data_IF_791629452283
#
_entry.id   IF_791629452283
#
_cell.length_a   1.000
_cell.length_b   1.000
_cell.length_c   1.000
_cell.angle_alpha   90.00
_cell.angle_beta   90.00
_cell.angle_gamma   90.00
#
_symmetry.space_group_name_H-M   'P 1'
#
loop_
_entity.id
_entity.type
_entity.pdbx_description
1 polymer ?
#
# COMPACT_ATOMS: atom_id res chain seq x y z
N UNK A 1 47.02 50.88 -32.01
CA UNK A 1 47.86 51.75 -31.17
C UNK A 1 47.37 52.32 -30.00
N UNK A 2 47.63 52.35 -28.75
CA UNK A 2 47.21 52.61 -27.56
C UNK A 2 47.05 54.16 -27.95
N UNK A 3 46.17 55.29 -27.41
CA UNK A 3 45.90 55.32 -26.05
C UNK A 3 44.69 56.08 -25.81
N UNK A 4 44.44 56.04 -24.03
CA UNK A 4 43.60 56.62 -23.43
C UNK A 4 42.95 58.23 -23.54
N UNK A 5 41.76 57.86 -22.86
CA UNK A 5 41.31 59.72 -22.49
C UNK A 5 39.91 59.40 -21.70
N UNK A 6 40.57 59.38 -20.30
CA UNK A 6 39.10 59.25 -19.05
C UNK A 6 38.49 60.69 -18.94
N UNK A 7 37.39 60.62 -18.84
CA UNK A 7 36.94 61.91 -17.95
C UNK A 7 36.14 61.25 -16.52
N UNK A 8 36.62 61.43 -15.27
CA UNK A 8 35.97 61.07 -14.20
C UNK A 8 35.21 62.10 -13.53
N UNK A 9 34.00 62.10 -12.98
CA UNK A 9 32.92 62.69 -12.66
C UNK A 9 32.74 61.98 -11.26
N UNK A 10 33.30 61.77 -9.92
CA UNK A 10 32.73 61.93 -8.42
C UNK A 10 31.85 62.32 -8.07
N UNK A 11 30.39 62.26 -7.87
CA UNK A 11 29.34 62.84 -6.91
C UNK A 11 29.85 61.82 -5.50
N UNK A 12 30.22 62.21 -4.90
CA UNK A 12 30.05 61.92 -3.32
C UNK A 12 29.13 62.07 -2.50
N UNK A 13 27.74 60.77 -2.78
CA UNK A 13 27.01 60.58 -1.67
C UNK A 13 26.94 60.46 -0.04
N UNK A 14 26.99 61.56 0.73
CA UNK A 14 27.39 61.53 1.67
C UNK A 14 26.65 60.19 2.83
N UNK A 15 27.47 59.60 3.67
CA UNK A 15 26.94 58.70 4.79
C UNK A 15 26.15 58.97 5.22
N UNK A 16 24.91 60.20 5.45
CA UNK A 16 23.89 60.28 5.93
C UNK A 16 22.51 60.44 5.28
N UNK A 17 22.70 59.61 3.95
CA UNK A 17 21.80 59.25 2.78
C UNK A 17 21.46 57.83 2.92
N UNK A 18 22.66 57.02 3.33
CA UNK A 18 22.15 55.55 3.13
C UNK A 18 21.06 54.75 4.60
N UNK A 19 21.34 55.80 5.42
CA UNK A 19 21.02 55.44 6.96
C UNK A 19 19.33 55.55 6.56
N UNK A 20 19.10 56.07 6.09
CA UNK A 20 17.40 56.35 5.92
C UNK A 20 16.55 55.32 5.45
N UNK A 21 17.23 54.92 4.55
CA UNK A 21 16.23 53.76 3.68
C UNK A 21 16.47 52.50 4.13
N UNK A 22 17.01 51.91 5.03
CA UNK A 22 17.47 50.90 6.21
C UNK A 22 16.45 50.70 7.48
N UNK A 23 16.43 51.56 7.84
CA UNK A 23 15.83 52.07 8.73
C UNK A 23 13.55 52.34 8.84
N UNK A 24 13.51 51.93 7.47
CA UNK A 24 11.97 51.87 7.08
C UNK A 24 11.42 50.43 7.06
N UNK A 25 12.36 49.08 6.97
CA UNK A 25 12.32 47.88 6.70
C UNK A 25 12.27 47.21 7.49
N UNK A 26 13.02 47.28 8.84
CA UNK A 26 12.77 46.81 10.07
C UNK A 26 11.43 47.24 10.88
N UNK A 27 11.08 47.77 10.65
CA UNK A 27 9.77 48.03 11.45
C UNK A 27 8.20 47.18 11.31
N UNK A 28 8.71 46.77 9.69
CA UNK A 28 7.40 46.39 9.83
C UNK A 28 7.24 44.41 9.81
N UNK A 29 8.66 43.96 10.30
CA UNK A 29 8.78 42.64 10.77
C UNK A 29 8.87 42.14 12.24
N UNK A 30 8.46 43.26 13.39
CA UNK A 30 8.65 43.01 14.53
C UNK A 30 6.62 43.34 15.66
N UNK A 31 5.94 43.34 14.75
CA UNK A 31 4.78 43.48 14.67
C UNK A 31 3.55 42.42 14.55
N UNK A 32 4.64 41.21 14.40
CA UNK A 32 3.39 40.04 14.23
C UNK A 32 3.76 39.10 15.08
N UNK A 33 5.06 38.92 16.22
CA UNK A 33 5.64 38.18 17.14
C UNK A 33 5.25 39.06 18.49
N UNK A 34 4.23 39.34 19.13
CA UNK A 34 3.98 39.26 20.55
C UNK A 34 2.37 39.32 20.63
N UNK A 35 1.72 38.53 20.67
CA UNK A 35 0.55 38.64 21.16
C UNK A 35 0.44 36.94 22.02
N UNK A 36 0.81 36.63 22.84
CA UNK A 36 0.78 35.04 23.26
C UNK A 36 0.91 35.62 25.34
N UNK A 37 0.03 35.30 25.97
CA UNK A 37 -0.33 35.77 27.10
C UNK A 37 -1.28 36.52 27.97
N UNK A 38 -2.37 36.27 28.03
CA UNK A 38 -3.24 36.03 29.41
C UNK A 38 -4.78 35.24 29.32
N UNK A 39 -4.68 34.12 29.47
CA UNK A 39 -5.99 33.37 29.94
C UNK A 39 -5.81 32.51 31.56
N UNK A 40 -6.31 32.51 32.57
CA UNK A 40 -5.80 32.19 33.75
C UNK A 40 -6.46 30.80 33.73
N UNK A 41 -5.43 29.84 34.33
CA UNK A 41 -5.41 28.20 34.74
C UNK A 41 -6.96 27.83 35.65
N UNK A 42 -7.26 27.08 35.04
CA UNK A 42 -8.30 26.43 35.97
C UNK A 42 -8.55 24.87 36.22
N UNK A 43 -7.90 24.35 36.88
CA UNK A 43 -7.81 22.94 37.31
C UNK A 43 -9.43 22.69 38.04
N UNK A 44 -9.39 21.32 36.91
CA UNK A 44 -10.50 20.83 36.35
C UNK A 44 -10.67 19.13 36.44
N UNK A 45 -9.86 18.73 37.12
CA UNK A 45 -9.84 16.50 37.22
C UNK A 45 -11.16 16.50 36.20
N UNK A 46 -10.79 15.53 35.53
CA UNK A 46 -11.84 14.44 34.84
C UNK A 46 -11.33 13.10 33.90
N UNK A 47 -10.06 12.88 34.37
CA UNK A 47 -9.57 11.58 34.55
C UNK A 47 -11.03 10.75 34.11
N UNK A 48 -11.16 10.22 33.30
CA UNK A 48 -11.78 9.19 33.11
C UNK A 48 -10.92 8.52 32.94
N UNK A 49 -10.39 7.45 33.60
CA UNK A 49 -9.77 6.29 33.78
C UNK A 49 -11.06 5.33 33.63
N UNK A 50 -11.20 4.82 32.25
CA UNK A 50 -11.77 3.82 31.74
C UNK A 50 -10.53 3.27 30.71
N UNK A 51 -9.89 2.23 30.62
CA UNK A 51 -8.64 1.95 29.81
C UNK A 51 -9.66 0.91 29.03
N UNK A 52 -11.21 1.01 29.10
CA UNK A 52 -12.02 -0.05 27.90
C UNK A 52 -11.60 0.50 26.53
N UNK A 53 -11.48 -0.36 25.61
CA UNK A 53 -11.33 0.43 24.10
C UNK A 53 -12.83 -0.18 23.82
N UNK A 54 -13.41 1.63 23.48
CA UNK A 54 -14.49 1.75 23.17
C UNK A 54 -15.83 0.55 21.88
N UNK A 55 -16.64 0.16 21.97
CA UNK A 55 -17.20 -0.71 21.05
C UNK A 55 -16.38 -1.16 19.75
N UNK A 56 -16.07 -2.09 19.18
CA UNK A 56 -14.88 -2.55 18.10
C UNK A 56 -15.75 -1.86 16.81
N UNK A 57 -16.78 -1.75 17.17
CA UNK A 57 -17.67 -1.73 16.14
C UNK A 57 -17.82 -0.31 15.10
N UNK A 58 -16.80 0.60 15.40
CA UNK A 58 -17.07 2.07 14.48
C UNK A 58 -15.70 2.87 13.80
N UNK A 59 -14.75 1.54 13.93
CA UNK A 59 -13.45 2.07 13.69
C UNK A 59 -13.08 1.61 11.96
N UNK A 60 -12.18 2.55 11.35
CA UNK A 60 -12.00 2.10 10.23
C UNK A 60 -10.98 0.94 10.12
N UNK A 61 -11.62 0.16 9.03
CA UNK A 61 -10.30 -1.15 8.48
C UNK A 61 -10.33 -1.11 6.91
N UNK A 62 -9.25 -1.65 6.74
CA UNK A 62 -8.81 -1.99 5.23
C UNK A 62 -9.91 -3.16 4.67
N UNK A 63 -10.38 -3.10 3.75
CA UNK A 63 -11.06 -3.76 2.97
C UNK A 63 -10.26 -4.74 1.69
N UNK A 64 -9.91 -3.24 1.55
CA UNK A 64 -9.08 -3.92 0.23
C UNK A 64 -7.51 -2.70 -0.01
N UNK A 65 -6.59 -3.07 -0.79
CA UNK A 65 -4.82 -2.44 -0.77
C UNK A 65 -4.12 -3.05 -1.92
N UNK A 66 -4.26 -2.45 -2.57
CA UNK A 66 -2.35 -2.52 -3.36
C UNK A 66 -1.37 -1.22 -3.45
N UNK A 67 -0.12 -1.45 -2.97
CA UNK A 67 0.99 -1.00 -2.98
C UNK A 67 1.07 -0.55 -4.76
N UNK A 68 1.38 1.23 -4.44
CA UNK A 68 2.09 2.02 -5.39
C UNK A 68 3.12 1.44 -6.07
N UNK A 69 3.74 0.69 -7.00
CA UNK A 69 4.82 -0.45 -7.40
C UNK A 69 5.41 0.43 -8.76
N UNK A 70 5.09 1.15 -9.16
CA UNK A 70 5.95 2.05 -10.57
C UNK A 70 5.31 2.86 -11.05
N UNK A 71 6.10 3.82 -12.07
CA UNK A 71 4.96 4.50 -12.88
C UNK A 71 4.63 3.18 -14.49
N UNK A 72 3.13 3.89 -14.80
CA UNK A 72 2.71 2.79 -16.11
C UNK A 72 3.63 3.12 -17.35
N UNK A 73 4.18 1.74 -17.89
CA UNK A 73 4.98 2.44 -19.23
C UNK A 73 3.72 2.84 -20.43
N UNK A 74 4.26 3.69 -21.34
CA UNK A 74 3.51 4.37 -22.13
C UNK A 74 2.65 5.18 -21.76
N UNK A 75 2.42 5.81 -20.46
CA UNK A 75 1.51 6.52 -20.35
C UNK A 75 1.70 7.95 -18.94
N UNK A 76 3.08 8.78 -20.04
CA UNK A 76 3.96 10.05 -19.36
C UNK A 76 3.13 11.18 -18.90
N UNK A 77 1.22 11.16 -19.39
CA UNK A 77 0.93 12.61 -19.26
C UNK A 77 -0.43 12.08 -18.63
N UNK A 78 -0.61 10.65 -18.35
CA UNK A 78 -1.69 10.75 -17.59
C UNK A 78 -3.10 10.19 -18.38
N UNK A 79 -4.29 10.04 -17.63
CA UNK A 79 -5.40 9.72 -18.24
C UNK A 79 -6.38 10.65 -18.89
N UNK A 80 -5.63 11.72 -19.02
CA UNK A 80 -6.66 12.72 -19.18
C UNK A 80 -8.10 12.64 -20.56
N UNK A 81 -8.93 12.68 -19.95
CA UNK A 81 -10.74 13.04 -20.57
C UNK A 81 -10.84 11.18 -20.44
N UNK A 82 -10.44 10.50 -19.64
CA UNK A 82 -10.77 9.11 -19.27
C UNK A 82 -10.90 8.56 -18.22
N UNK A 83 -11.73 8.04 -18.22
CA UNK A 83 -12.45 7.38 -16.89
C UNK A 83 -12.29 5.91 -16.63
N UNK A 84 -11.43 5.83 -15.46
CA UNK A 84 -10.69 4.67 -15.04
C UNK A 84 -11.27 3.95 -13.96
N UNK A 85 -12.16 2.70 -14.36
CA UNK A 85 -12.66 1.91 -13.31
C UNK A 85 -11.95 0.55 -12.57
N UNK A 86 -11.41 0.57 -11.65
CA UNK A 86 -10.94 -0.32 -11.08
C UNK A 86 -11.65 -1.28 -10.16
N UNK A 87 -11.69 -2.15 -10.58
CA UNK A 87 -12.39 -3.94 -9.49
C UNK A 87 -11.27 -3.93 -8.66
N UNK A 88 -11.80 -4.19 -7.01
CA UNK A 88 -11.35 -4.44 -6.10
C UNK A 88 -12.49 -5.64 -5.73
N UNK A 89 -11.54 -6.68 -4.76
CA UNK A 89 -12.49 -8.03 -4.08
C UNK A 89 -12.10 -7.15 -2.61
N UNK A 90 -13.00 -7.55 -1.59
CA UNK A 90 -13.50 -7.16 -0.93
C UNK A 90 -13.20 -8.50 0.77
N UNK A 91 -12.03 -8.14 1.06
CA UNK A 91 -11.86 -9.13 2.23
C UNK A 91 -12.81 -8.93 3.57
N UNK A 92 -13.39 -7.80 4.22
CA UNK A 92 -14.39 -7.65 5.16
C UNK A 92 -15.71 -6.62 4.22
N UNK A 93 -16.76 -6.29 5.18
CA UNK A 93 -18.04 -5.77 4.59
C UNK A 93 -18.03 -4.82 5.83
N UNK A 94 -18.46 -3.74 5.94
CA UNK A 94 -19.26 -2.57 6.26
C UNK A 94 -20.76 -2.04 5.78
N UNK A 95 -20.70 -0.87 6.83
CA UNK A 95 -22.04 0.08 6.04
C UNK A 95 -21.43 1.61 5.61
N UNK A 96 -20.45 1.54 5.62
CA UNK A 96 -19.94 3.08 5.25
C UNK A 96 -18.45 2.56 4.55
N UNK A 97 -18.03 3.42 3.36
CA UNK A 97 -16.48 3.01 3.13
C UNK A 97 -16.18 4.92 2.31
N UNK A 98 -14.68 4.66 2.42
CA UNK A 98 -13.98 5.88 1.62
C UNK A 98 -12.83 5.47 0.94
N UNK A 99 -12.20 5.89 0.09
CA UNK A 99 -11.06 5.24 -1.07
C UNK A 99 -9.58 6.24 -0.58
N UNK A 100 -8.87 5.08 -0.47
CA UNK A 100 -7.28 6.23 -1.07
C UNK A 100 -6.83 6.31 -1.94
N UNK A 101 -6.27 7.55 -3.17
CA UNK A 101 -5.86 7.92 -4.01
C UNK A 101 -5.06 8.42 -3.79
N UNK A 102 -3.65 8.14 -4.66
CA UNK A 102 -2.17 8.39 -4.81
C UNK A 102 -1.54 8.64 -5.62
N UNK A 103 -0.92 9.54 -5.78
CA UNK A 103 0.38 10.24 -6.69
C UNK A 103 1.65 9.92 -6.52
N UNK A 104 1.72 8.91 -5.69
CA UNK A 104 3.35 8.83 -5.60
C UNK A 104 4.15 9.03 -6.36
N UNK A 105 4.04 8.59 -7.44
CA UNK A 105 4.94 7.87 -8.22
C UNK A 105 5.27 9.52 -9.81
N UNK A 106 3.78 10.10 -9.72
CA UNK A 106 3.43 11.29 -10.53
C UNK A 106 4.54 12.70 -10.31
N UNK A 107 4.62 13.05 -11.39
CA UNK A 107 5.69 14.68 -11.10
C UNK A 107 4.68 15.53 -11.54
N UNK A 108 3.87 15.72 -11.60
CA UNK A 108 2.35 16.54 -11.71
C UNK A 108 1.49 16.82 -11.15
N UNK A 109 0.63 17.55 -10.50
CA UNK A 109 -0.77 17.52 -9.82
C UNK A 109 -1.73 16.42 -10.60
N UNK A 110 -2.27 16.07 -9.65
CA UNK A 110 -3.07 15.15 -10.66
C UNK A 110 -4.70 15.47 -10.27
N UNK A 111 -5.34 16.14 -11.23
CA UNK A 111 -6.66 16.34 -11.23
C UNK A 111 -7.56 15.29 -11.46
N UNK A 112 -8.65 14.94 -10.45
CA UNK A 112 -10.01 13.86 -10.28
C UNK A 112 -11.05 14.85 -9.88
N UNK A 113 -11.52 14.63 -11.57
CA UNK A 113 -13.33 15.38 -11.63
C UNK A 113 -14.45 14.75 -11.03
N UNK A 114 -14.40 14.07 -11.14
CA UNK A 114 -15.36 12.87 -10.04
C UNK A 114 -14.79 11.79 -10.00
N UNK A 115 -14.94 11.04 -8.62
CA UNK A 115 -14.85 9.64 -8.39
C UNK A 115 -16.31 8.99 -7.86
N UNK A 116 -16.36 7.97 -7.97
CA UNK A 116 -17.18 6.98 -7.86
C UNK A 116 -16.91 5.55 -7.05
N UNK A 117 -18.04 5.21 -6.55
CA UNK A 117 -17.89 3.69 -5.62
C UNK A 117 -19.38 2.99 -5.74
N UNK A 118 -19.21 1.78 -6.50
CA UNK A 118 -20.29 1.10 -6.43
C UNK A 118 -20.13 -0.19 -5.92
N UNK A 119 -21.02 -1.25 -6.02
CA UNK A 119 -20.78 -2.69 -5.71
C UNK A 119 -20.89 -2.76 -7.42
N UNK A 120 -20.28 -4.05 -7.82
CA UNK A 120 -20.63 -5.14 -9.23
C UNK A 120 -21.77 -5.20 -9.13
N UNK A 121 -22.14 -5.74 -10.50
CA UNK A 121 -23.68 -6.64 -10.56
C UNK A 121 -23.68 -8.08 -10.69
N UNK A 122 -22.13 -7.80 -11.15
CA UNK A 122 -22.21 -9.94 -11.25
C UNK A 122 -20.37 -9.40 -10.75
N UNK A 123 -19.47 -10.92 -10.78
CA UNK A 123 -18.52 -10.86 -10.62
C UNK A 123 -18.17 -10.96 -12.14
N UNK A 124 -16.72 -10.19 -12.72
CA UNK A 124 -16.56 -9.80 -14.07
C UNK A 124 -17.40 -8.69 -14.77
N UNK A 125 -17.76 -8.33 -14.35
CA UNK A 125 -18.51 -7.37 -15.54
C UNK A 125 -18.58 -6.04 -14.69
N UNK A 126 -18.22 -4.77 -15.72
CA UNK A 126 -18.18 -3.61 -15.39
C UNK A 126 -19.21 -2.98 -14.69
N UNK A 127 -20.63 -3.26 -15.35
CA UNK A 127 -21.70 -2.81 -14.74
C UNK A 127 -22.03 -3.04 -12.63
N UNK A 128 -22.56 -1.82 -12.72
CA UNK A 128 -23.18 -1.66 -11.24
C UNK A 128 -24.32 -2.13 -10.75
N UNK A 129 -24.11 -2.77 -9.31
CA UNK A 129 -25.67 -3.13 -9.02
C UNK A 129 -26.44 -2.04 -8.60
N UNK A 130 -27.98 -2.38 -9.05
CA UNK A 130 -28.66 -1.22 -9.22
C UNK A 130 -29.21 -0.44 -7.29
N UNK A 131 -29.04 0.90 -7.31
CA UNK A 131 -29.24 1.69 -6.21
C UNK A 131 -28.17 1.86 -5.50
N UNK A 132 -26.74 1.04 -6.00
CA UNK A 132 -25.50 1.37 -5.27
C UNK A 132 -24.52 1.90 -5.64
N UNK A 133 -24.51 2.66 -6.46
CA UNK A 133 -23.75 4.29 -7.20
C UNK A 133 -23.41 5.14 -6.54
N UNK A 134 -22.46 5.01 -5.61
CA UNK A 134 -22.63 6.67 -4.87
C UNK A 134 -21.45 7.68 -5.53
N UNK A 135 -21.19 8.69 -5.86
CA UNK A 135 -20.72 9.76 -5.73
C UNK A 135 -19.37 9.77 -4.69
N UNK A 136 -18.59 9.96 -4.47
CA UNK A 136 -17.35 10.19 -3.98
C UNK A 136 -17.08 11.95 -3.62
N UNK A 137 -16.60 12.50 -2.91
CA UNK A 137 -16.16 13.81 -2.40
C UNK A 137 -14.97 13.53 -1.72
N UNK A 138 -14.08 14.96 -1.23
CA UNK A 138 -13.22 14.90 -1.07
C UNK A 138 -13.10 16.60 0.02
N UNK A 139 -13.73 16.31 1.00
CA UNK A 139 -13.54 17.10 1.84
C UNK A 139 -14.48 18.53 1.43
N UNK A 140 -15.96 17.36 1.07
CA UNK A 140 -17.15 18.23 0.81
C UNK A 140 -17.45 18.20 -0.83
N UNK A 141 -16.10 18.01 -1.61
CA UNK A 141 -16.24 18.78 -2.95
C UNK A 141 -16.64 17.63 -3.64
N UNK A 142 -16.43 17.64 -5.48
CA UNK A 142 -17.14 16.55 -6.09
C UNK A 142 -16.02 15.90 -6.70
N UNK A 143 -14.47 16.77 -6.58
CA UNK A 143 -12.95 16.25 -7.45
C UNK A 143 -12.13 17.18 -6.38
N UNK A 144 -11.07 16.32 -6.56
CA UNK A 144 -9.80 16.48 -5.74
C UNK A 144 -8.61 17.06 -6.78
N UNK A 145 -7.63 17.53 -6.15
CA UNK A 145 -6.16 17.63 -7.39
C UNK A 145 -4.95 16.91 -5.80
N UNK A 146 -4.32 15.76 -6.16
CA UNK A 146 -3.59 15.39 -5.47
C UNK A 146 -2.03 15.59 -5.76
N UNK A 147 -1.13 16.22 -4.77
CA UNK A 147 0.16 17.01 -5.13
C UNK A 147 0.76 15.70 -5.92
N UNK A 148 1.82 16.27 -6.62
CA UNK A 148 2.73 14.98 -7.25
C UNK A 148 3.47 14.54 -5.84
N UNK A 149 3.40 13.35 -5.60
CA UNK A 149 4.19 12.42 -4.52
C UNK A 149 3.27 12.53 -3.24
N UNK A 150 1.42 12.94 -3.51
CA UNK A 150 1.28 12.86 -2.29
C UNK A 150 -0.05 11.93 -2.57
N UNK A 151 -0.85 12.09 -1.69
CA UNK A 151 -2.34 10.82 -1.38
C UNK A 151 -3.32 11.76 -0.31
N UNK A 152 -4.18 11.36 -0.91
CA UNK A 152 -5.76 11.96 -0.43
C UNK A 152 -6.76 10.63 -0.24
N UNK A 153 -7.36 10.93 0.98
CA UNK A 153 -8.79 9.98 1.47
C UNK A 153 -9.99 10.42 1.10
N UNK A 154 -10.84 9.89 0.54
CA UNK A 154 -11.75 10.44 0.01
C UNK A 154 -12.71 10.69 1.33
N UNK A 155 -14.20 11.61 1.39
CA UNK A 155 -14.77 11.49 2.86
C UNK A 155 -15.78 10.23 2.83
N UNK A 156 -16.30 10.09 3.31
CA UNK A 156 -16.81 8.57 4.11
C UNK A 156 -18.37 8.48 3.02
N UNK A 157 -18.77 7.60 2.53
CA UNK A 157 -19.95 7.25 1.92
C UNK A 157 -20.56 6.49 2.83
N UNK A 158 -21.90 6.50 3.25
CA UNK A 158 -23.09 5.22 2.78
C UNK A 158 -23.40 4.51 2.16
N UNK A 159 -22.70 3.13 2.14
CA UNK A 159 -22.75 2.19 1.21
C UNK A 159 -22.60 0.74 1.85
N UNK A 160 -23.94 0.05 2.06
CA UNK A 160 -23.52 -1.18 2.41
C UNK A 160 -22.81 -2.38 1.57
N UNK A 161 -21.13 -2.60 1.85
CA UNK A 161 -20.45 -3.41 1.36
C UNK A 161 -20.21 -4.72 1.67
N UNK A 162 -20.68 -5.88 1.04
CA UNK A 162 -20.54 -6.65 1.70
C UNK A 162 -18.83 -7.30 1.52
N UNK A 163 -18.85 -8.41 2.84
CA UNK A 163 -17.35 -8.93 2.22
C UNK A 163 -17.52 -10.25 1.01
N UNK A 164 -16.25 -10.49 0.59
CA UNK A 164 -15.88 -11.56 -0.64
C UNK A 164 -16.86 -10.78 -2.00
N UNK A 165 -17.20 -9.33 -1.90
CA UNK A 165 -17.39 -8.79 -3.07
C UNK A 165 -16.69 -7.86 -3.94
N UNK A 166 -17.03 -7.71 -5.28
CA UNK A 166 -16.44 -6.99 -6.18
C UNK A 166 -17.18 -5.31 -5.48
N UNK A 167 -16.10 -4.89 -5.94
CA UNK A 167 -16.76 -2.58 -6.09
C UNK A 167 -15.83 -2.33 -6.94
N UNK A 168 -16.74 -1.62 -7.59
CA UNK A 168 -16.36 -0.76 -8.54
C UNK A 168 -15.59 0.87 -8.07
N UNK A 169 -14.72 1.36 -8.20
CA UNK A 169 -14.12 2.08 -8.07
C UNK A 169 -13.68 3.26 -9.15
N UNK A 170 -14.21 4.01 -9.63
CA UNK A 170 -14.28 4.97 -10.96
C UNK A 170 -13.39 6.14 -10.42
N UNK A 171 -12.67 6.51 -11.28
CA UNK A 171 -11.74 8.03 -11.53
C UNK A 171 -12.11 8.51 -12.85
N UNK A 172 -12.23 10.02 -12.74
CA UNK A 172 -12.22 10.54 -13.98
C UNK A 172 -11.32 11.87 -13.75
N UNK A 173 -10.35 12.28 -15.35
CA UNK A 173 -9.69 12.90 -15.06
C UNK A 173 -9.83 13.64 -16.26
N UNK A 174 -10.24 15.12 -15.83
CA UNK A 174 -9.94 16.11 -17.07
C UNK A 174 -9.10 16.13 -17.51
N UNK A 175 -7.74 16.61 -17.11
CA UNK A 175 -6.33 17.33 -17.70
C UNK A 175 -5.72 15.97 -17.45
N UNK A 176 -4.62 16.60 -18.29
CA UNK A 176 -3.00 15.85 -18.37
C UNK A 176 -2.39 15.65 -16.91
N UNK A 177 -1.97 15.03 -16.03
CA UNK A 177 -1.41 14.85 -14.82
C UNK A 177 -0.14 14.22 -14.53
N UNK A 178 0.61 13.74 -16.00
CA UNK A 178 1.95 13.22 -15.81
C UNK A 178 1.80 11.69 -15.63
N UNK A 179 3.41 11.39 -15.29
CA UNK A 179 2.98 9.73 -15.41
C UNK A 179 2.18 9.33 -14.18
N UNK A 180 1.72 8.00 -14.66
CA UNK A 180 0.47 7.19 -14.20
C UNK A 180 1.35 6.71 -12.83
N UNK A 181 0.46 7.28 -11.29
CA UNK A 181 1.08 5.93 -10.46
C UNK A 181 0.56 4.42 -10.55
N UNK A 182 0.66 3.01 -10.69
CA UNK A 182 0.00 1.94 -10.72
C UNK A 182 0.91 0.88 -9.69
N UNK A 183 -0.30 -0.36 -10.24
CA UNK A 183 0.29 -1.21 -9.50
C UNK A 183 0.11 -2.01 -11.02
N UNK A 184 0.72 -2.95 -11.18
CA UNK A 184 1.26 -3.67 -12.79
C UNK A 184 0.33 -4.85 -12.85
N UNK A 185 0.25 -5.35 -11.34
CA UNK A 185 0.01 -7.20 -11.45
C UNK A 185 -1.59 -7.26 -10.54
N UNK A 186 -2.70 -6.75 -10.93
CA UNK A 186 -4.28 -6.50 -10.41
C UNK A 186 -4.38 -7.80 -10.03
N UNK A 187 -4.31 -8.88 -11.13
CA UNK A 187 -4.42 -10.44 -11.32
C UNK A 187 -6.08 -10.31 -11.16
N UNK A 188 -6.56 -8.81 -11.45
CA UNK A 188 -8.26 -8.81 -11.68
C UNK A 188 -8.08 -7.66 -13.14
N UNK A 189 -9.38 -8.44 -13.72
CA UNK A 189 -9.78 -7.62 -14.67
C UNK A 189 -10.59 -6.07 -14.48
N UNK A 190 -9.87 -4.69 -14.86
CA UNK A 190 -10.60 -3.11 -14.40
C UNK A 190 -10.71 -2.73 -15.72
N UNK A 191 -11.29 -1.56 -16.25
CA UNK A 191 -11.75 -1.12 -17.17
C UNK A 191 -11.55 0.16 -17.86
N UNK A 192 -11.03 0.79 -18.87
CA UNK A 192 -11.10 2.34 -19.45
C UNK A 192 -12.21 2.59 -20.65
N UNK A 193 -12.97 3.82 -19.63
CA UNK A 193 -13.77 3.98 -20.89
C UNK A 193 -13.56 5.98 -21.07
N UNK A 194 -14.09 6.16 -22.34
CA UNK A 194 -13.53 7.61 -23.01
C UNK A 194 -14.59 8.52 -22.24
N UNK A 195 -14.50 9.73 -21.87
CA UNK A 195 -14.69 10.69 -21.39
C UNK A 195 -15.45 10.72 -19.71
N UNK A 196 -16.23 11.61 -18.94
CA UNK A 196 -16.66 11.32 -17.49
C UNK A 196 -17.43 10.18 -18.09
N UNK A 197 -17.53 9.20 -17.23
CA UNK A 197 -18.34 7.99 -16.99
C UNK A 197 -18.31 7.56 -16.00
N UNK A 198 -17.74 8.34 -14.22
CA UNK A 198 -18.06 8.27 -13.27
C UNK A 198 -19.20 7.46 -12.94
N UNK A 199 -20.51 8.04 -13.11
CA UNK A 199 -21.47 7.79 -12.42
C UNK A 199 -22.38 6.70 -13.43
N UNK A 200 -21.19 6.12 -14.34
CA UNK A 200 -21.96 5.12 -15.50
C UNK A 200 -21.98 3.97 -14.76
N UNK A 201 -23.72 3.62 -14.18
CA UNK A 201 -24.34 2.32 -14.15
C UNK A 201 -24.18 1.05 -15.23
N UNK A 202 -24.62 1.64 -16.09
CA UNK A 202 -24.76 0.19 -17.07
C UNK A 202 -23.37 -0.57 -17.33
N UNK A 203 -22.10 0.20 -17.23
CA UNK A 203 -21.01 -0.12 -17.67
C UNK A 203 -20.31 -0.36 -19.34
N UNK A 204 -21.09 -0.03 -19.71
CA UNK A 204 -21.76 -0.34 -21.69
C UNK A 204 -20.57 0.32 -21.93
N UNK A 205 -20.20 1.94 -21.26
CA UNK A 205 -18.89 2.76 -22.25
C UNK A 205 -17.68 1.64 -21.82
N UNK A 206 -17.09 1.16 -20.88
CA UNK A 206 -16.37 0.11 -20.13
C UNK A 206 -15.72 -0.47 -21.29
N UNK A 207 -15.22 -0.59 -22.56
CA UNK A 207 -14.78 -1.23 -23.66
C UNK A 207 -13.45 -1.93 -23.65
N UNK A 208 -12.51 -1.32 -23.02
CA UNK A 208 -11.35 -1.62 -22.98
C UNK A 208 -10.70 -2.06 -21.94
N UNK A 209 -11.07 -3.37 -21.67
CA UNK A 209 -10.23 -3.91 -20.50
C UNK A 209 -8.55 -3.59 -19.76
N UNK A 210 -8.13 -3.99 -18.71
CA UNK A 210 -6.70 -3.68 -18.37
C UNK A 210 -6.71 -4.74 -16.93
N UNK A 211 -5.71 -4.77 -16.83
CA UNK A 211 -5.22 -5.87 -15.85
C UNK A 211 -4.39 -5.19 -14.47
N UNK A 212 -4.46 -3.94 -14.65
CA UNK A 212 -3.34 -3.17 -13.48
C UNK A 212 -4.47 -2.12 -12.70
N UNK A 213 -4.42 -1.87 -11.66
CA UNK A 213 -4.90 -0.60 -10.83
C UNK A 213 -3.88 0.35 -10.74
N UNK A 214 -4.67 1.71 -10.73
CA UNK A 214 -4.24 3.12 -11.62
C UNK A 214 -5.11 4.12 -10.30
N UNK A 215 -3.93 5.00 -9.68
CA UNK A 215 -4.17 5.66 -8.31
C UNK A 215 -4.93 5.01 -7.51
N UNK A 216 -5.67 4.32 -7.28
CA UNK A 216 -5.96 3.65 -6.34
C UNK A 216 -5.17 2.44 -5.19
N UNK A 217 -5.16 3.57 -4.02
CA UNK A 217 -4.24 2.26 -2.88
C UNK A 217 -4.84 1.56 -1.56
N UNK A 218 -6.13 2.18 -1.63
CA UNK A 218 -6.89 1.81 -0.67
C UNK A 218 -8.41 1.75 -0.67
N UNK A 219 -9.30 1.05 -0.04
CA UNK A 219 -10.32 1.40 0.17
C UNK A 219 -10.74 0.40 1.54
N UNK A 220 -10.98 1.79 2.93
CA UNK A 220 -11.43 1.28 3.57
C UNK A 220 -12.84 1.27 4.07
N UNK A 221 -13.58 0.04 4.98
CA UNK A 221 -15.07 0.38 5.23
C UNK A 221 -14.49 0.61 6.85
N UNK A 222 -16.29 0.66 7.64
CA UNK A 222 -16.53 0.92 8.59
C UNK A 222 -17.91 0.36 8.80
N UNK A 223 -17.94 -0.57 9.76
CA UNK A 223 -19.31 -0.85 10.26
C UNK A 223 -18.70 -2.24 11.42
N UNK A 224 -20.20 -2.95 11.68
CA UNK A 224 -20.02 -3.69 12.81
C UNK A 224 -19.07 -4.48 13.22
N UNK A 225 -18.44 -4.97 12.29
CA UNK A 225 -17.48 -6.25 11.87
C UNK A 225 -15.93 -6.00 11.67
N UNK A 226 -15.71 -4.43 11.90
CA UNK A 226 -14.26 -3.97 11.56
C UNK A 226 -13.39 -3.95 12.74
N UNK A 227 -13.00 -4.82 12.67
CA UNK A 227 -12.62 -5.36 14.17
C UNK A 227 -10.48 -4.98 14.12
N UNK A 228 -10.08 -4.78 13.11
CA UNK A 228 -8.89 -4.44 12.58
C UNK A 228 -8.74 -4.79 11.23
N UNK A 229 -7.42 -4.60 11.05
CA UNK A 229 -6.69 -5.26 9.27
C UNK A 229 -5.12 -6.34 9.83
N UNK A 230 -5.19 -7.00 9.34
CA UNK A 230 -3.72 -7.89 8.96
C UNK A 230 -3.38 -7.42 7.22
N UNK A 231 -1.92 -7.17 7.09
CA UNK A 231 -1.57 -7.17 6.26
C UNK A 231 -0.21 -7.52 5.29
N UNK A 232 -0.86 -8.16 4.30
CA UNK A 232 0.56 -8.94 3.69
C UNK A 232 1.48 -8.65 3.38
N UNK A 233 2.64 -8.22 3.63
CA UNK A 233 4.05 -7.10 2.59
C UNK A 233 4.68 -8.44 2.14
N UNK A 234 5.04 -8.68 1.16
CA UNK A 234 5.72 -9.10 0.60
C UNK A 234 6.27 -8.81 -1.17
N UNK A 235 6.28 -9.71 -1.74
CA UNK A 235 7.08 -9.72 -3.58
C UNK A 235 6.28 -10.31 -4.09
N UNK A 236 6.57 -11.15 -5.24
CA UNK A 236 5.70 -11.54 -6.26
C UNK A 236 4.83 -12.80 -6.10
N UNK A 237 5.27 -13.75 -4.76
CA UNK A 237 4.23 -14.55 -4.11
C UNK A 237 3.20 -13.96 -3.52
N UNK A 238 3.51 -12.90 -2.52
CA UNK A 238 2.12 -12.06 -1.89
C UNK A 238 1.31 -11.30 -2.61
N UNK A 239 1.72 -10.72 -4.00
CA UNK A 239 1.31 -10.12 -5.27
C UNK A 239 0.69 -11.22 -6.29
N UNK A 240 0.53 -12.23 -5.83
CA UNK A 240 0.11 -13.17 -6.18
C UNK A 240 0.13 -13.12 -7.63
N UNK A 241 1.15 -13.34 -8.07
CA UNK A 241 2.08 -14.22 -9.65
C UNK A 241 1.06 -14.96 -9.83
N UNK A 242 1.02 -15.83 -10.96
CA UNK A 242 0.55 -16.91 -11.56
C UNK A 242 -1.04 -17.51 -10.75
N UNK A 243 -1.31 -16.55 -9.79
CA UNK A 243 -2.89 -16.88 -9.68
C UNK A 243 -3.75 -17.14 -10.42
N UNK A 244 -4.70 -17.48 -10.53
CA UNK A 244 -5.98 -17.45 -11.96
C UNK A 244 -6.65 -16.42 -11.77
N UNK A 245 -6.16 -15.20 -12.87
CA UNK A 245 -7.20 -14.62 -12.92
C UNK A 245 -8.76 -14.27 -12.71
N UNK A 246 -8.58 -12.48 -11.99
CA UNK A 246 -10.28 -12.75 -11.70
C UNK A 246 -10.97 -13.94 -10.51
N UNK A 247 -10.13 -14.88 -10.18
CA UNK A 247 -10.40 -16.07 -9.07
C UNK A 247 -10.31 -15.64 -8.00
N UNK A 248 -10.01 -14.43 -7.57
CA UNK A 248 -9.18 -14.36 -6.14
C UNK A 248 -8.78 -14.97 -5.56
N UNK A 249 -7.79 -16.18 -6.16
CA UNK A 249 -7.15 -17.55 -5.58
C UNK A 249 -5.71 -17.17 -5.20
N UNK A 250 -5.34 -15.60 -4.83
CA UNK A 250 -4.53 -14.90 -4.08
C UNK A 250 -3.95 -15.38 -2.30
N UNK A 251 -2.87 -15.99 -2.01
CA UNK A 251 -2.56 -16.21 -0.25
C UNK A 251 -3.36 -15.78 0.26
N UNK A 252 -3.23 -14.56 0.05
CA UNK A 252 -4.09 -13.08 1.14
C UNK A 252 -5.60 -13.39 1.05
N UNK A 253 -5.94 -13.70 -0.45
CA UNK A 253 -7.83 -13.62 -0.73
C UNK A 253 -8.22 -14.74 0.61
N UNK A 254 -7.04 -16.37 0.29
CA UNK A 254 -8.01 -17.22 0.94
C UNK A 254 -7.47 -16.83 2.73
N UNK A 255 -6.68 -16.35 2.95
CA UNK A 255 -6.51 -15.62 3.98
C UNK A 255 -8.01 -14.54 5.06
N UNK A 256 -8.29 -14.22 3.54
CA UNK A 256 -9.49 -13.47 4.07
C UNK A 256 -11.06 -14.46 4.16
N UNK A 257 -10.91 -15.13 3.30
CA UNK A 257 -11.83 -16.44 3.13
C UNK A 257 -11.82 -17.23 4.36
N UNK A 258 -10.75 -17.39 5.08
CA UNK A 258 -10.22 -17.95 6.37
C UNK A 258 -10.19 -17.15 7.59
N UNK A 259 -10.55 -15.69 7.88
CA UNK A 259 -10.65 -15.27 8.73
C UNK A 259 -12.01 -15.02 8.69
N UNK A 260 -13.01 -15.47 7.77
CA UNK A 260 -14.32 -14.84 7.85
C UNK A 260 -15.04 -16.13 8.25
N UNK A 261 -14.38 -17.32 7.67
CA UNK A 261 -15.74 -18.56 8.09
C UNK A 261 -15.18 -19.24 9.09
N UNK A 262 -13.71 -19.04 9.50
CA UNK A 262 -12.77 -19.95 10.65
C UNK A 262 -13.69 -19.24 12.23
N UNK A 263 -14.28 -20.60 13.02
CA UNK A 263 -15.08 -20.04 14.43
C UNK A 263 -13.94 -19.60 15.27
N UNK A 264 -13.74 -18.71 16.01
CA UNK A 264 -13.39 -18.06 16.66
C UNK A 264 -12.00 -16.95 15.97
N UNK A 265 -11.75 -17.18 14.65
CA UNK A 265 -11.18 -15.97 13.90
C UNK A 265 -11.20 -14.49 14.19
N UNK A 266 -9.97 -13.68 13.95
CA UNK A 266 -10.47 -12.08 14.35
C UNK A 266 -11.42 -11.80 13.05
N UNK A 267 -12.08 -10.75 13.35
CA UNK A 267 -12.62 -9.92 12.45
C UNK A 267 -12.14 -9.07 11.94
N UNK A 268 -10.96 -9.52 11.34
CA UNK A 268 -10.02 -8.61 10.49
C UNK A 268 -10.17 -8.34 9.01
N UNK A 269 -9.65 -7.28 8.12
CA UNK A 269 -9.54 -7.05 6.83
C UNK A 269 -8.32 -7.65 6.33
N UNK A 270 -8.32 -8.08 4.88
CA UNK A 270 -6.92 -8.62 4.86
C UNK A 270 -6.60 -7.56 3.30
N UNK A 271 -5.06 -6.78 3.48
CA UNK A 271 -4.78 -5.98 2.88
C UNK A 271 -3.47 -6.76 2.33
N UNK A 272 -3.11 -6.88 1.02
CA UNK A 272 -2.56 -7.16 0.20
C UNK A 272 -1.59 -6.35 -0.45
N UNK A 273 -0.26 -5.93 0.10
CA UNK A 273 0.73 -5.28 -0.17
C UNK A 273 2.05 -5.97 -1.09
N UNK A 274 2.06 -6.57 -1.75
CA UNK A 274 2.65 -7.21 -2.56
C UNK A 274 3.53 -6.74 -3.75
N UNK A 275 4.49 -6.68 -3.92
CA UNK A 275 4.94 -5.84 -5.47
C UNK A 275 5.93 -7.21 -5.68
N UNK A 276 5.34 -6.94 -7.53
CA UNK A 276 6.16 -8.47 -7.87
C UNK A 276 7.63 -8.34 -7.98
N UNK A 277 8.64 -8.87 -7.65
CA UNK A 277 10.12 -8.60 -7.70
C UNK A 277 10.82 -8.15 -6.28
N UNK A 278 10.15 -7.55 -5.43
CA UNK A 278 10.18 -6.44 -4.37
C UNK A 278 11.32 -7.02 -3.57
N UNK A 279 11.84 -5.96 -2.94
CA UNK A 279 13.33 -6.78 -2.15
C UNK A 279 13.20 -6.17 -0.68
N UNK A 280 13.73 -6.71 0.00
CA UNK A 280 13.63 -6.07 1.44
C UNK A 280 14.31 -5.29 1.47
N UNK A 281 15.38 -4.74 0.90
CA UNK A 281 16.59 -4.11 1.26
C UNK A 281 17.08 -2.86 -0.07
N UNK A 282 16.94 -3.33 -1.04
CA UNK A 282 17.08 -2.57 -2.32
C UNK A 282 15.85 -1.81 -2.82
N UNK A 283 16.01 -0.34 -3.17
CA UNK A 283 14.82 -0.17 -3.87
C UNK A 283 15.39 -0.60 -5.68
N UNK A 284 13.95 -0.47 -6.50
CA UNK A 284 13.71 -0.67 -7.39
C UNK A 284 13.68 0.67 -7.80
N UNK A 285 14.15 1.23 -8.96
CA UNK A 285 13.35 2.20 -10.08
C UNK A 285 12.05 2.58 -9.88
N UNK A 286 11.49 3.51 -10.02
CA UNK A 286 9.80 3.91 -10.52
C UNK A 286 9.81 3.70 -11.51
N UNK A 287 10.53 3.41 -12.59
CA UNK A 287 10.19 2.80 -14.05
C UNK A 287 10.64 1.13 -13.78
N UNK A 288 11.05 0.20 -12.96
CA UNK A 288 11.10 -0.81 -12.95
C UNK A 288 9.55 -1.56 -12.46
N UNK A 289 8.65 -1.89 -13.41
CA UNK A 289 7.37 -2.71 -12.96
C UNK A 289 7.41 -3.94 -12.61
N UNK A 290 9.02 -4.50 -12.19
CA UNK A 290 8.98 -5.47 -11.23
C UNK A 290 9.98 -5.58 -10.03
N UNK A 291 10.16 -4.24 -9.11
CA UNK A 291 10.72 -4.49 -8.24
C UNK A 291 10.11 -3.14 -6.87
N UNK A 292 9.52 -2.17 -7.75
CA UNK A 292 9.16 -0.79 -6.82
C UNK A 292 10.21 -0.46 -5.60
N UNK A 293 9.89 0.55 -4.69
CA UNK A 293 10.43 0.78 -3.37
C UNK A 293 10.68 -0.88 -2.46
N UNK A 294 11.82 -0.59 -2.05
CA UNK A 294 11.96 -2.07 -0.62
C UNK A 294 11.03 -2.13 0.07
N UNK A 295 10.99 -3.46 0.92
CA UNK A 295 9.88 -3.02 1.83
C UNK A 295 10.24 -2.28 2.81
N UNK A 296 11.50 -1.81 3.44
CA UNK A 296 11.77 -1.32 4.11
C UNK A 296 11.49 -0.02 3.86
N UNK A 297 11.92 0.57 2.93
CA UNK A 297 11.50 2.12 2.13
C UNK A 297 10.08 2.48 2.53
N UNK A 298 9.01 0.96 2.73
CA UNK A 298 7.75 1.42 2.04
C UNK A 298 6.91 0.76 3.51
N UNK A 299 7.56 0.61 4.22
CA UNK A 299 6.89 -0.12 5.71
C UNK A 299 5.97 1.07 5.79
N UNK A 300 6.30 1.72 6.47
CA UNK A 300 5.49 3.50 6.78
C UNK A 300 3.88 3.14 6.46
N UNK A 301 4.05 3.74 4.74
CA UNK A 301 3.21 3.95 3.94
C UNK A 301 2.03 2.51 3.46
N UNK A 302 2.42 0.88 3.69
CA UNK A 302 2.39 0.22 3.33
C UNK A 302 0.93 -0.59 4.18
N UNK A 303 2.47 -0.54 5.33
CA UNK A 303 1.80 -1.29 6.65
C UNK A 303 1.40 -0.50 7.64
N UNK A 304 2.24 0.48 8.47
CA UNK A 304 2.20 1.27 9.67
C UNK A 304 1.39 2.26 9.64
N UNK A 305 0.26 2.98 8.50
CA UNK A 305 -0.33 4.07 8.21
C UNK A 305 -1.75 3.51 7.82
N UNK A 306 -1.38 1.98 7.84
CA UNK A 306 -2.90 1.60 7.52
C UNK A 306 -4.19 1.39 7.93
N UNK A 307 -5.38 1.70 7.93
CA UNK A 307 -6.29 1.69 8.75
C UNK A 307 -6.73 0.71 9.34
N UNK A 308 -6.70 0.63 10.83
CA UNK A 308 -6.94 -0.28 12.02
C UNK A 308 -6.06 -1.22 12.08
N UNK A 309 -4.94 -1.13 11.56
CA UNK A 309 -3.61 -2.23 11.22
C UNK A 309 -3.65 -3.02 12.94
N UNK A 310 -2.99 -4.01 12.64
CA UNK A 310 -3.18 -4.83 13.86
C UNK A 310 -2.16 -5.90 14.03
N UNK A 311 -2.26 -6.60 12.36
CA UNK A 311 -0.79 -7.45 12.41
C UNK A 311 -0.37 -7.16 10.94
N UNK A 312 1.05 -7.76 10.55
CA UNK A 312 1.64 -7.61 9.79
C UNK A 312 2.20 -9.17 9.21
N UNK A 313 2.04 -9.81 7.96
CA UNK A 313 2.46 -11.11 8.15
C UNK A 313 3.59 -10.94 6.80
N UNK A 314 4.50 -11.09 7.12
CA UNK A 314 6.07 -10.58 6.23
C UNK A 314 6.61 -11.63 5.84
N UNK A 315 6.35 -11.81 3.95
CA UNK A 315 6.94 -12.51 3.11
C UNK A 315 7.47 -12.02 2.16
N UNK A 316 9.14 -12.36 2.10
CA UNK A 316 10.38 -11.36 1.45
C UNK A 316 11.32 -12.10 1.22
N UNK A 317 12.63 -11.81 0.34
CA UNK A 317 14.17 -11.92 0.81
C UNK A 317 14.36 -12.54 -0.59
N UNK A 318 13.43 -13.65 -1.49
CA UNK A 318 14.00 -14.65 -2.36
C UNK A 318 14.69 -13.76 -3.17
N UNK A 319 14.08 -12.26 -3.93
CA UNK A 319 14.69 -11.51 -4.57
C UNK A 319 16.19 -11.06 -4.37
N UNK A 320 16.10 -10.59 -3.23
CA UNK A 320 17.31 -10.11 -2.51
C UNK A 320 18.71 -10.96 -2.61
N UNK A 321 18.25 -12.49 -2.77
CA UNK A 321 19.28 -13.20 -2.91
C UNK A 321 19.50 -13.57 -4.56
N UNK A 322 18.33 -13.33 -5.51
CA UNK A 322 19.03 -13.90 -7.05
C UNK A 322 19.13 -12.88 -8.31
N UNK A 323 18.54 -11.41 -7.69
CA UNK A 323 18.56 -9.91 -8.41
C UNK A 323 19.54 -9.31 -8.09
N UNK A 324 20.63 -9.00 -9.61
CA UNK A 324 21.60 -7.79 -8.81
C UNK A 324 21.64 -6.87 -7.95
N UNK A 325 22.12 -5.87 -7.29
CA UNK A 325 23.40 -6.86 -6.76
C UNK A 325 22.58 -7.99 -5.62
N UNK A 326 23.21 -9.00 -5.87
CA UNK A 326 22.89 -10.07 -4.88
C UNK A 326 23.61 -9.85 -3.35
N UNK A 327 22.23 -10.55 -2.29
CA UNK A 327 22.68 -10.12 -0.80
C UNK A 327 22.92 -11.69 -0.33
N UNK A 328 23.74 -11.96 -0.26
CA UNK A 328 24.68 -13.12 0.01
C UNK A 328 25.01 -13.57 2.00
N UNK A 329 24.80 -12.14 2.56
CA UNK A 329 24.92 -12.44 3.16
C UNK A 329 23.67 -12.66 4.70
N UNK A 330 23.20 -14.06 5.26
CA UNK A 330 22.08 -14.01 5.72
C UNK A 330 21.80 -13.02 6.70
N UNK A 331 22.99 -12.61 7.44
CA UNK A 331 22.96 -11.55 8.48
C UNK A 331 22.10 -9.98 8.17
N UNK A 332 22.62 -9.61 7.06
CA UNK A 332 21.78 -8.56 6.21
C UNK A 332 20.82 -8.49 6.25
N UNK A 333 20.37 -9.52 6.04
CA UNK A 333 18.59 -10.12 5.36
C UNK A 333 18.04 -9.85 6.51
N UNK A 334 18.42 -10.96 7.79
CA UNK A 334 17.84 -10.89 8.90
C UNK A 334 17.58 -9.53 9.88
N UNK A 335 18.94 -8.58 9.95
CA UNK A 335 18.81 -7.57 10.55
C UNK A 335 17.70 -6.50 9.81
N UNK A 336 17.71 -6.58 8.25
CA UNK A 336 16.40 -5.73 7.59
C UNK A 336 15.07 -6.59 8.53
N UNK A 337 14.72 -7.87 8.41
CA UNK A 337 13.54 -8.62 8.72
C UNK A 337 13.15 -8.22 10.29
N UNK A 338 14.01 -7.85 10.97
CA UNK A 338 14.11 -7.48 12.55
C UNK A 338 13.46 -5.87 12.79
N UNK A 339 14.16 -5.17 11.27
CA UNK A 339 14.26 -3.69 11.80
C UNK A 339 12.33 -3.91 11.07
N UNK A 340 11.89 -4.43 10.43
CA UNK A 340 10.38 -4.30 10.53
C UNK A 340 9.28 -4.83 11.29
N UNK A 341 10.06 -5.82 12.15
CA UNK A 341 9.40 -6.44 13.53
C UNK A 341 9.27 -4.65 14.75
N UNK A 342 10.90 -4.67 14.70
CA UNK A 342 10.94 -3.40 15.77
C UNK A 342 9.82 -2.74 15.13
N UNK A 343 10.16 -1.50 14.17
CA UNK A 343 9.14 -0.78 13.88
C UNK A 343 8.20 -1.04 13.70
N UNK A 344 7.19 -1.93 13.61
CA UNK A 344 5.72 -2.47 13.49
C UNK A 344 5.27 -2.74 14.88
N UNK A 345 5.91 -3.19 15.76
CA UNK A 345 6.10 -3.36 17.20
C UNK A 345 6.07 -2.32 17.86
N UNK A 346 6.85 -0.90 18.09
CA UNK A 346 6.84 -0.05 18.14
C UNK A 346 5.37 0.76 18.02
N UNK A 347 4.43 0.63 16.79
CA UNK A 347 3.17 0.80 16.76
C UNK A 347 2.10 0.17 17.52
N UNK A 348 2.55 -0.84 18.39
CA UNK A 348 1.54 -1.56 18.30
C UNK A 348 0.90 -2.88 17.28
N UNK A 349 1.68 -2.90 16.72
CA UNK A 349 1.53 -4.51 15.70
C UNK A 349 2.09 -5.63 15.38
N UNK A 350 1.71 -6.19 15.71
CA UNK A 350 2.06 -7.86 15.53
C UNK A 350 2.57 -8.57 14.61
N UNK A 351 3.31 -8.48 14.60
CA UNK A 351 4.43 -9.35 12.96
C UNK A 351 4.60 -10.60 13.35
N UNK A 352 4.20 -11.45 12.49
CA UNK A 352 4.31 -12.86 11.59
C UNK A 352 5.75 -12.55 10.68
N UNK A 353 6.69 -12.98 10.67
CA UNK A 353 7.43 -13.64 9.61
C UNK A 353 7.27 -15.13 9.14
N UNK A 354 8.12 -14.92 8.05
CA UNK A 354 7.66 -16.23 7.07
C UNK A 354 9.11 -16.45 6.37
N UNK A 355 9.33 -17.61 6.34
CA UNK A 355 10.34 -18.74 6.02
C UNK A 355 10.25 -18.23 4.52
N UNK A 356 11.05 -18.19 3.91
CA UNK A 356 11.29 -17.89 2.25
C UNK A 356 10.99 -19.58 2.09
N UNK A 357 10.25 -19.37 0.65
CA UNK A 357 9.85 -21.05 0.21
C UNK A 357 10.79 -21.46 -0.67
N UNK A 358 10.51 -22.62 -1.31
CA UNK A 358 11.61 -23.41 -2.17
C UNK A 358 11.72 -22.67 -3.27
N UNK A 359 12.72 -22.71 -3.99
CA UNK A 359 13.01 -22.41 -5.71
C UNK A 359 13.52 -23.04 -6.45
N UNK A 360 14.04 -24.42 -5.99
CA UNK A 360 14.85 -25.12 -6.57
C UNK A 360 14.15 -25.60 -7.87
N UNK A 361 14.43 -25.34 -9.16
CA UNK A 361 14.43 -25.56 -10.36
C UNK A 361 13.85 -24.51 -10.83
N UNK A 362 13.98 -23.03 -10.58
CA UNK A 362 13.69 -22.12 -11.19
C UNK A 362 15.06 -21.69 -11.98
N UNK A 363 14.88 -20.34 -12.77
CA UNK A 363 16.12 -20.48 -14.06
C UNK A 363 17.10 -19.53 -13.06
N UNK A 364 16.67 -18.90 -11.66
CA UNK A 364 17.52 -17.55 -10.93
C UNK A 364 18.01 -18.56 -9.88
N UNK A 365 17.89 -20.43 -9.73
CA UNK A 365 18.34 -21.18 -8.86
C UNK A 365 20.38 -21.03 -8.69
N UNK A 366 20.30 -21.30 -7.60
CA UNK A 366 21.27 -21.65 -7.59
C UNK A 366 22.48 -22.31 -6.02
N UNK A 367 23.06 -23.30 -5.76
CA UNK A 367 23.17 -24.29 -4.50
C UNK A 367 23.56 -22.88 -3.75
N UNK A 368 24.36 -21.96 -4.10
CA UNK A 368 25.06 -21.00 -2.88
C UNK A 368 23.97 -20.25 -2.39
N UNK A 369 22.75 -20.04 -3.89
CA UNK A 369 21.60 -18.42 -2.93
C UNK A 369 20.95 -19.53 -2.31
N UNK A 370 20.42 -20.74 -1.93
CA UNK A 370 19.51 -21.74 -1.70
C UNK A 370 20.10 -22.08 -0.05
N UNK A 371 22.20 -22.01 0.06
CA UNK A 371 22.78 -21.95 1.21
C UNK A 371 22.42 -20.83 2.16
N UNK A 372 22.36 -19.81 1.64
CA UNK A 372 22.00 -18.48 2.43
C UNK A 372 20.17 -18.36 2.84
N UNK A 373 19.62 -19.01 1.81
CA UNK A 373 17.80 -19.25 2.29
C UNK A 373 17.91 -20.04 3.21
N UNK A 374 18.46 -21.21 3.31
CA UNK A 374 18.33 -22.30 4.39
C UNK A 374 19.06 -21.82 5.62
N UNK A 375 19.94 -20.95 5.76
CA UNK A 375 20.52 -20.49 6.84
C UNK A 375 20.15 -19.74 7.55
N UNK A 376 19.41 -18.58 6.54
CA UNK A 376 17.96 -17.76 6.84
C UNK A 376 16.97 -18.37 7.76
N UNK A 377 16.33 -19.25 6.92
CA UNK A 377 14.69 -19.99 7.75
C UNK A 377 15.07 -20.44 8.61
N UNK A 378 16.32 -21.29 8.98
CA UNK A 378 17.14 -21.51 10.20
C UNK A 378 16.86 -21.13 11.66
N UNK A 379 17.53 -19.72 11.17
CA UNK A 379 17.39 -18.79 11.96
C UNK A 379 16.28 -18.21 12.57
N UNK A 380 15.05 -17.96 11.40
CA UNK A 380 13.37 -17.56 11.89
C UNK A 380 13.11 -18.64 12.69
N UNK A 381 12.97 -20.11 12.60
CA UNK A 381 12.71 -20.91 12.80
C UNK A 381 12.94 -20.90 14.65
N UNK A 382 14.41 -20.76 14.64
CA UNK A 382 15.23 -20.91 16.01
C UNK A 382 15.01 -19.28 17.12
N UNK A 383 13.29 -18.82 15.85
CA UNK A 383 12.89 -17.30 16.88
C UNK A 383 14.27 -16.16 16.92
N UNK A 384 15.54 -16.30 15.87
CA UNK A 384 16.18 -15.32 16.51
C UNK A 384 16.07 -13.80 15.22
N UNK A 385 14.99 -14.09 14.42
CA UNK A 385 14.63 -12.63 13.23
C UNK A 385 13.05 -12.27 13.94
N UNK A 386 12.08 -13.42 14.64
CA UNK A 386 11.07 -13.08 14.04
C UNK A 386 10.47 -13.84 15.75
N UNK A 387 9.87 -13.21 16.74
CA UNK A 387 9.03 -13.90 17.73
C UNK A 387 8.03 -14.89 16.97
N UNK A 388 7.04 -14.34 16.21
CA UNK A 388 6.35 -15.49 15.62
C UNK A 388 6.18 -15.29 14.11
N UNK A 389 6.38 -16.63 13.35
CA UNK A 389 7.05 -17.09 12.14
C UNK A 389 5.57 -18.37 11.71
N UNK A 390 5.08 -17.82 10.48
CA UNK A 390 4.63 -19.41 9.71
C UNK A 390 5.29 -19.73 8.55
N UNK A 391 5.66 -21.23 9.05
CA UNK A 391 6.83 -21.93 7.84
C UNK A 391 6.29 -22.22 6.34
N UNK A 392 6.07 -21.41 5.51
CA UNK A 392 5.88 -21.04 4.32
C UNK A 392 7.17 -21.98 3.13
N UNK A 393 7.79 -22.75 3.67
CA UNK A 393 8.99 -23.08 3.37
C UNK A 393 8.64 -24.65 3.39
N UNK A 394 7.86 -25.18 4.88
CA UNK A 394 7.86 -26.54 5.22
C UNK A 394 6.01 -26.74 4.28
N UNK A 395 5.38 -25.58 4.36
CA UNK A 395 4.13 -25.99 3.73
C UNK A 395 4.08 -26.16 2.18
N UNK A 396 5.23 -25.61 1.58
CA UNK A 396 4.98 -25.43 0.02
C UNK A 396 5.87 -26.76 -0.18
N UNK A 397 6.94 -27.21 0.40
CA UNK A 397 7.69 -27.89 -0.08
C UNK A 397 7.58 -29.52 -0.71
N UNK A 398 8.55 -30.02 -1.76
CA UNK A 398 8.33 -31.43 -1.84
C UNK A 398 8.92 -32.05 -0.75
N UNK A 399 8.41 -33.21 -0.02
CA UNK A 399 8.54 -33.96 0.88
C UNK A 399 10.00 -34.76 0.33
N UNK A 400 9.30 -35.06 -1.00
CA UNK A 400 10.61 -36.43 -1.73
C UNK A 400 11.72 -35.30 -2.26
N UNK A 401 12.07 -34.07 -2.70
CA UNK A 401 12.70 -33.05 -3.10
C UNK A 401 12.60 -31.39 -2.03
N UNK A 402 13.03 -31.67 -1.01
CA UNK A 402 12.61 -30.43 0.01
C UNK A 402 13.41 -28.88 -0.47
N UNK A 403 14.03 -29.08 -1.75
CA UNK A 403 14.41 -27.92 -2.27
C UNK A 403 14.09 -27.08 -3.31
N UNK A 404 12.43 -28.10 -3.49
CA UNK A 404 11.90 -27.58 -4.68
C UNK A 404 10.18 -27.42 -4.08
N UNK A 405 9.37 -26.75 -4.89
CA UNK A 405 7.98 -27.21 -4.68
C UNK A 405 7.47 -27.90 -4.97
N UNK A 406 6.41 -28.69 -4.44
CA UNK A 406 5.44 -29.40 -4.39
C UNK A 406 4.76 -29.56 -5.57
N UNK A 407 5.00 -30.70 -6.59
CA UNK A 407 4.23 -30.59 -7.82
C UNK A 407 3.04 -30.03 -7.94
N UNK A 408 1.54 -30.38 -7.26
CA UNK A 408 0.49 -29.65 -6.75
C UNK A 408 0.52 -28.21 -6.89
N UNK A 409 1.76 -27.82 -6.08
CA UNK A 409 1.68 -26.43 -5.98
C UNK A 409 2.31 -25.46 -6.88
N UNK A 410 3.16 -26.59 -7.69
CA UNK A 410 4.37 -25.40 -8.26
C UNK A 410 2.94 -24.98 -9.80
N UNK A 411 3.64 -23.39 -10.07
CA UNK A 411 2.76 -23.28 -11.78
C UNK A 411 3.71 -23.85 -12.74
N UNK A 412 4.61 -23.90 -12.22
CA UNK A 412 5.05 -25.14 -13.46
C UNK A 412 6.86 -24.07 -13.75
N UNK A 413 7.24 -22.77 -13.59
CA UNK A 413 8.23 -21.98 -13.47
C UNK A 413 9.16 -22.25 -11.66
N UNK A 414 8.77 -23.16 -10.80
CA UNK A 414 9.55 -23.81 -9.88
C UNK A 414 9.43 -22.44 -8.63
N UNK A 415 8.90 -20.94 -8.68
CA UNK A 415 9.08 -20.06 -7.84
C UNK A 415 7.96 -19.42 -7.20
N UNK A 416 7.02 -19.61 -8.00
CA UNK A 416 5.65 -19.18 -7.87
C UNK A 416 4.67 -20.29 -7.38
N UNK A 417 3.94 -20.21 -6.27
CA UNK A 417 2.80 -21.27 -5.85
C UNK A 417 1.66 -20.98 -7.33
N UNK A 418 1.04 -22.47 -7.44
CA UNK A 418 -0.33 -22.29 -7.93
C UNK A 418 -1.09 -22.05 -7.18
N UNK A 419 -2.63 -21.95 -7.96
CA UNK A 419 -3.96 -21.49 -7.03
C UNK A 419 -3.62 -22.64 -5.49
N UNK A 420 -3.34 -23.90 -5.88
CA UNK A 420 -3.30 -24.72 -4.89
C UNK A 420 -1.95 -24.73 -4.11
N UNK A 421 -1.26 -24.02 -4.06
CA UNK A 421 0.07 -23.59 -3.25
C UNK A 421 -0.32 -22.25 -2.50
N UNK A 422 -1.10 -21.66 -3.17
CA UNK A 422 -1.56 -19.93 -2.28
C UNK A 422 -2.63 -20.14 -1.19
N UNK A 423 -3.05 -21.56 -1.82
CA UNK A 423 -4.72 -21.56 -0.30
C UNK A 423 -3.27 -22.93 0.74
N UNK A 424 -2.71 -23.27 0.42
CA UNK A 424 -1.57 -24.05 1.21
C UNK A 424 -0.94 -23.28 1.83
N UNK A 425 -0.51 -22.04 1.96
CA UNK A 425 0.08 -21.08 2.07
C UNK A 425 -0.93 -20.32 3.36
N UNK A 426 -1.79 -19.78 2.69
CA UNK A 426 -2.91 -19.71 3.57
C UNK A 426 -3.44 -20.71 4.85
N UNK A 427 -3.66 -21.58 4.61
CA UNK A 427 -4.30 -22.85 5.70
C UNK A 427 -3.00 -22.79 6.62
N UNK A 428 -1.52 -22.41 6.50
CA UNK A 428 -0.71 -22.55 7.44
C UNK A 428 -0.27 -21.78 8.38
N UNK A 429 -1.19 -20.02 8.52
CA UNK A 429 -0.86 -19.14 9.00
C UNK A 429 -1.88 -19.86 10.04
N UNK A 430 -1.11 -19.65 11.47
CA UNK A 430 -2.46 -19.79 12.75
C UNK A 430 -2.86 -18.46 13.17
N UNK A 431 -4.26 -18.39 12.93
CA UNK A 431 -5.25 -17.03 12.96
C UNK A 431 -5.05 -16.65 14.56
N UNK A 432 -4.48 -17.73 15.40
CA UNK A 432 -4.49 -17.15 17.06
C UNK A 432 -3.40 -16.29 16.92
N UNK A 433 -2.49 -16.20 16.22
CA UNK A 433 -1.14 -15.53 16.06
C UNK A 433 -1.60 -14.00 16.05
N UNK A 434 -2.27 -13.57 14.78
CA UNK A 434 -2.82 -12.73 14.86
C UNK A 434 -3.44 -11.64 15.76
N UNK A 435 -3.61 -12.64 16.51
CA UNK A 435 -4.40 -11.54 18.28
C UNK A 435 -3.42 -11.63 19.35
N UNK A 436 -3.81 -9.64 19.71
CA UNK A 436 -2.92 -9.85 21.03
C UNK A 436 -2.55 -8.32 21.08
N UNK A 437 -2.32 -7.58 21.51
CA UNK A 437 -1.94 -6.53 21.86
C UNK A 437 -0.51 -6.47 22.40
N UNK A 438 0.31 -6.14 21.11
CA UNK A 438 1.99 -5.94 21.63
C UNK A 438 1.70 -4.83 22.29
N UNK A 439 2.62 -4.92 23.77
CA UNK A 439 2.79 -3.49 24.63
C UNK A 439 3.94 -3.09 23.70
N UNK A 440 3.67 -1.64 23.06
CA UNK A 440 4.30 -0.60 22.87
C UNK A 440 5.45 -0.70 23.20
N UNK A 441 6.67 -0.51 23.00
CA UNK A 441 8.31 -1.04 23.68
C UNK A 441 8.19 0.89 23.85
N UNK A 442 8.64 1.60 24.45
CA UNK A 442 8.95 3.00 24.14
C UNK A 442 10.56 2.85 23.65
#
# INVERSE_FOLDING_TARGET
MSTRGGLSVGGRLSARGVRALISGLVALAALIAAVVLLVPGGNGEGASEDGRPGPAADRWAGTWSAAAAAVEPGNLDGYAGTSIRNVVHTSIGGTSARIQLSNLLGTRPLAIGHASLARAAAPGTPAAAPGSMRRLTFSGRPGVTVPAGGEVTSDPVRLTVPAAADLLVTTYSPAPSGPVTFHPHARQTSYLARGDRAADTTGAAYTKKVTSWRYLTGVDVRGPHTGGTVVAIGDSITDGNTSTPDANHRWPDFLAARLRTEPGAPRYGVLNQGISGNRLLTDGSRWAVSSGPSVLSRLERDVLSRAGVRAVIVEIGLNDLFKSPRQLDPGKLADGMREIERRARARGIQVIGSTLTPFGGHRGYRAELDSVRQALNAKIRAGEVYERYVDFDEALRDPGNPLRLRPAYDSGDHLHPSDAGYRAMAEAVDLRQLKGTVRATP
#
